data_IF_551947447852
#
_entry.id   IF_551947447852
#
_cell.length_a   1.000
_cell.length_b   1.000
_cell.length_c   1.000
_cell.angle_alpha   90.00
_cell.angle_beta   90.00
_cell.angle_gamma   90.00
#
_symmetry.space_group_name_H-M   'P 1'
#
loop_
_entity.id
_entity.type
_entity.pdbx_description
1 polymer ?
#
# COMPACT_ATOMS: atom_id res chain seq x y z
N UNK A 1 -9.01 -11.83 24.60
CA UNK A 1 -8.73 -12.98 23.23
C UNK A 1 -7.74 -12.34 23.03
N UNK A 2 -6.69 -12.75 22.78
CA UNK A 2 -5.75 -12.20 21.30
C UNK A 2 -5.84 -13.03 20.14
N UNK A 3 -5.64 -12.86 19.22
CA UNK A 3 -5.87 -12.93 17.98
C UNK A 3 -4.35 -13.33 17.63
N UNK A 4 -4.15 -14.67 16.98
CA UNK A 4 -2.80 -15.06 16.59
C UNK A 4 -3.05 -14.37 15.11
N UNK A 5 -2.55 -13.45 14.51
CA UNK A 5 -2.74 -12.85 13.11
C UNK A 5 -0.67 -13.35 12.73
N UNK A 6 -1.09 -14.07 11.63
CA UNK A 6 -0.36 -14.73 10.39
C UNK A 6 -0.32 -14.23 9.10
N UNK A 7 0.79 -13.26 8.67
CA UNK A 7 0.83 -13.02 7.52
C UNK A 7 1.91 -14.22 5.73
N UNK A 8 1.04 -14.37 4.77
CA UNK A 8 1.68 -15.27 4.11
C UNK A 8 1.82 -13.66 2.78
N UNK A 9 2.55 -13.48 1.83
CA UNK A 9 3.15 -13.00 1.03
C UNK A 9 2.75 -13.89 0.09
N UNK A 10 1.84 -13.43 -1.06
CA UNK A 10 1.32 -14.11 -2.31
C UNK A 10 1.04 -12.90 -3.71
N UNK A 11 1.80 -13.35 -4.67
CA UNK A 11 1.53 -12.17 -5.76
C UNK A 11 1.55 -13.44 -7.03
N UNK A 12 0.88 -13.05 -7.71
CA UNK A 12 0.45 -13.75 -9.18
C UNK A 12 1.61 -13.22 -9.90
N UNK A 13 2.07 -13.95 -11.07
CA UNK A 13 3.08 -13.09 -12.28
C UNK A 13 2.35 -12.28 -12.90
N UNK A 14 2.97 -11.15 -12.50
CA UNK A 14 1.87 -9.70 -13.63
C UNK A 14 2.34 -9.95 -15.39
N UNK A 15 2.61 -11.11 -15.86
CA UNK A 15 2.81 -11.17 -17.51
C UNK A 15 4.28 -10.33 -17.42
N UNK A 16 4.60 -10.85 -18.79
CA UNK A 16 5.77 -9.50 -19.52
C UNK A 16 5.81 -8.02 -19.12
N UNK A 17 5.16 -7.30 -18.72
CA UNK A 17 5.00 -6.25 -18.86
C UNK A 17 4.49 -5.45 -17.74
N UNK A 18 3.64 -6.12 -16.61
CA UNK A 18 3.37 -5.36 -15.45
C UNK A 18 4.51 -5.87 -14.35
N UNK A 19 3.87 -5.24 -13.20
CA UNK A 19 4.82 -5.20 -12.15
C UNK A 19 3.71 -5.78 -10.97
N UNK A 20 4.35 -6.55 -10.10
CA UNK A 20 3.13 -6.35 -8.56
C UNK A 20 4.23 -6.97 -7.52
N UNK A 21 4.12 -5.91 -6.49
CA UNK A 21 5.07 -6.45 -5.07
C UNK A 21 4.01 -6.38 -4.07
N UNK A 22 4.44 -7.27 -2.64
CA UNK A 22 3.97 -7.06 -1.89
C UNK A 22 5.13 -6.05 -1.05
N UNK A 23 4.39 -4.91 -0.33
CA UNK A 23 5.10 -4.27 0.86
C UNK A 23 4.32 -4.68 2.25
N UNK A 24 5.31 -4.71 3.42
CA UNK A 24 5.21 -5.18 5.12
C UNK A 24 5.85 -4.40 5.47
N UNK A 25 5.67 -3.42 6.47
CA UNK A 25 6.04 -2.72 7.47
C UNK A 25 5.60 -2.64 8.78
N UNK A 26 6.19 -2.80 9.90
CA UNK A 26 5.67 -1.82 11.12
C UNK A 26 6.69 -0.85 11.99
N UNK A 27 6.39 0.24 12.45
CA UNK A 27 6.63 1.04 12.92
C UNK A 27 7.89 0.37 14.57
N UNK A 28 8.89 0.98 14.61
CA UNK A 28 9.66 0.33 15.60
C UNK A 28 9.16 1.58 16.94
N UNK A 29 8.82 2.66 16.49
CA UNK A 29 8.88 3.69 17.72
C UNK A 29 7.10 3.37 18.15
N UNK A 30 6.57 3.19 19.85
CA UNK A 30 5.82 2.23 19.66
C UNK A 30 4.50 3.46 19.96
N UNK A 31 4.80 4.66 19.88
CA UNK A 31 3.53 5.72 19.68
C UNK A 31 3.01 5.61 18.35
N UNK A 32 4.02 5.53 17.58
CA UNK A 32 3.60 5.35 16.01
C UNK A 32 2.94 4.07 15.52
N UNK A 33 3.57 2.81 16.26
CA UNK A 33 3.10 1.24 16.06
C UNK A 33 1.52 1.90 16.99
N UNK A 34 1.26 1.95 17.85
CA UNK A 34 -0.15 2.38 18.73
C UNK A 34 -1.07 3.36 17.61
N UNK A 35 -0.77 3.78 17.05
CA UNK A 35 -1.43 4.94 16.10
C UNK A 35 -1.80 4.29 14.60
N UNK A 36 -0.94 3.84 14.15
CA UNK A 36 -0.81 3.36 12.21
C UNK A 36 -0.25 2.05 12.32
N UNK A 37 -0.21 1.05 13.48
CA UNK A 37 0.14 -0.66 13.43
C UNK A 37 1.20 -0.77 12.34
N UNK A 38 0.42 -2.34 12.37
CA UNK A 38 1.52 -2.77 10.84
C UNK A 38 0.63 -2.84 9.77
N UNK A 39 1.39 -2.51 8.64
CA UNK A 39 0.79 -2.26 7.28
C UNK A 39 1.10 -3.23 6.48
N UNK A 40 0.04 -3.98 5.70
CA UNK A 40 0.77 -4.83 4.51
C UNK A 40 0.25 -3.79 3.04
N UNK A 41 0.44 -3.57 2.13
CA UNK A 41 0.43 -3.36 0.79
C UNK A 41 0.56 -4.56 -0.38
N UNK A 42 -0.15 -4.17 -0.87
CA UNK A 42 -0.07 -5.17 -2.56
C UNK A 42 -0.95 -4.19 -3.52
N UNK A 43 0.45 -4.10 -3.99
CA UNK A 43 0.31 -2.99 -5.23
C UNK A 43 0.34 -3.93 -6.51
N UNK A 44 -0.02 -3.20 -7.96
CA UNK A 44 0.09 -4.39 -9.01
C UNK A 44 0.05 -2.63 -10.31
N UNK A 45 0.84 -3.09 -10.94
CA UNK A 45 0.71 -1.88 -12.28
C UNK A 45 0.70 -2.68 -13.37
N UNK A 46 -0.31 -1.67 -14.52
CA UNK A 46 -0.61 -2.56 -15.85
C UNK A 46 0.79 -2.34 -16.71
N UNK A 47 0.76 -2.48 -18.08
CA UNK A 47 2.26 -2.44 -19.26
C UNK A 47 2.12 -0.65 -19.00
N UNK A 48 3.33 -0.51 -19.24
CA UNK A 48 3.41 0.84 -20.06
C UNK A 48 4.77 0.45 -20.75
N UNK A 49 4.78 1.45 -21.85
CA UNK A 49 5.75 1.46 -22.85
C UNK A 49 7.05 1.80 -22.28
N UNK A 50 8.09 1.40 -23.56
CA UNK A 50 9.43 1.58 -23.12
C UNK A 50 9.87 2.81 -22.62
N UNK A 51 10.43 2.94 -21.48
CA UNK A 51 11.36 3.84 -20.94
C UNK A 51 11.37 4.24 -19.21
N UNK A 52 10.41 3.66 -18.40
CA UNK A 52 9.97 3.48 -17.32
C UNK A 52 10.42 2.45 -16.72
N UNK A 53 11.83 2.35 -15.69
CA UNK A 53 12.07 0.92 -15.14
C UNK A 53 11.10 0.66 -13.80
N UNK A 54 10.37 -0.14 -13.97
CA UNK A 54 9.06 -0.04 -13.53
C UNK A 54 9.23 -0.87 -11.88
N UNK A 55 10.63 -1.43 -11.90
CA UNK A 55 10.86 -1.46 -10.19
C UNK A 55 11.70 -0.06 -9.75
N UNK A 56 11.87 0.74 -10.10
CA UNK A 56 12.24 2.11 -9.68
C UNK A 56 10.92 2.98 -9.48
N UNK A 57 10.10 2.91 -9.96
CA UNK A 57 8.76 3.30 -10.44
C UNK A 57 8.03 2.64 -9.21
N UNK A 58 8.23 1.18 -9.01
CA UNK A 58 7.50 0.63 -7.94
C UNK A 58 7.72 1.38 -6.31
N UNK A 59 9.26 1.40 -6.33
CA UNK A 59 9.60 1.87 -5.11
C UNK A 59 8.80 3.27 -4.53
N UNK A 60 8.98 3.68 -5.81
CA UNK A 60 8.66 5.46 -5.19
C UNK A 60 7.16 5.58 -5.36
N UNK A 61 6.13 4.69 -5.65
CA UNK A 61 5.18 4.26 -5.47
C UNK A 61 4.75 3.91 -3.90
N UNK A 62 6.08 3.02 -3.41
CA UNK A 62 5.13 2.31 -2.30
C UNK A 62 5.68 3.54 -0.98
N UNK A 63 6.53 4.32 -1.10
CA UNK A 63 7.56 4.91 -0.28
C UNK A 63 6.68 6.57 -0.64
N UNK A 64 5.84 6.38 -1.18
CA UNK A 64 4.93 8.27 -1.27
C UNK A 64 3.52 7.00 -0.90
N UNK A 65 3.41 5.82 -0.59
CA UNK A 65 2.52 5.63 0.60
C UNK A 65 2.62 5.05 2.03
N UNK A 66 3.97 5.20 1.87
CA UNK A 66 4.68 5.17 3.36
C UNK A 66 4.10 6.46 3.80
N UNK A 67 4.43 7.18 3.07
CA UNK A 67 4.72 8.50 3.60
C UNK A 67 3.67 9.16 4.30
N UNK A 68 2.74 9.08 3.30
CA UNK A 68 1.23 9.23 2.98
C UNK A 68 0.35 8.58 4.58
N UNK A 69 0.76 7.51 4.85
CA UNK A 69 -0.05 6.50 5.68
C UNK A 69 0.47 6.84 7.59
N UNK A 70 2.15 7.57 6.99
CA UNK A 70 2.80 7.52 8.53
C UNK A 70 3.35 8.78 8.86
N UNK A 71 3.65 9.55 8.07
CA UNK A 71 4.20 10.82 8.29
C UNK A 71 2.82 11.99 8.44
N UNK A 72 1.42 11.90 8.82
CA UNK A 72 0.90 12.52 9.45
C UNK A 72 0.08 11.83 10.98
N UNK A 73 0.16 12.81 11.86
CA UNK A 73 -0.15 11.95 13.05
C UNK A 73 -1.52 12.34 13.41
N UNK A 74 -2.46 13.46 12.69
CA UNK A 74 -3.94 13.62 13.33
C UNK A 74 -4.98 12.80 12.17
N UNK A 75 -5.56 12.34 13.16
CA UNK A 75 -6.90 11.15 12.35
C UNK A 75 -6.72 9.81 12.66
N UNK A 76 -8.00 8.93 12.24
CA UNK A 76 -8.04 7.82 12.78
C UNK A 76 -7.27 6.97 11.62
N UNK A 77 -6.55 5.60 11.71
CA UNK A 77 -5.80 4.59 11.31
C UNK A 77 -6.88 4.43 9.93
N UNK A 78 -7.94 4.19 9.98
CA UNK A 78 -8.53 3.86 8.58
C UNK A 78 -8.69 5.54 7.66
N UNK A 79 -9.11 6.52 8.58
CA UNK A 79 -9.40 7.62 7.43
C UNK A 79 -8.01 7.59 6.78
N UNK A 80 -6.72 8.09 7.39
CA UNK A 80 -5.55 8.25 6.98
C UNK A 80 -4.97 6.95 6.31
N UNK A 81 -5.25 5.94 6.14
CA UNK A 81 -5.27 4.68 5.08
C UNK A 81 -6.05 4.91 4.14
N UNK A 82 -7.55 5.30 3.74
CA UNK A 82 -7.91 5.51 3.16
C UNK A 82 -7.93 6.89 2.21
N UNK A 83 -7.36 7.71 2.59
CA UNK A 83 -6.44 8.69 2.07
C UNK A 83 -5.68 8.96 1.21
N UNK A 84 -4.74 7.91 1.95
CA UNK A 84 -3.25 7.54 1.38
C UNK A 84 -3.12 6.95 -0.04
N UNK A 85 -3.93 5.53 0.30
CA UNK A 85 -4.22 4.81 -0.72
C UNK A 85 -4.92 5.60 -1.72
N UNK A 86 -6.03 6.34 -1.36
CA UNK A 86 -6.90 7.43 -2.96
C UNK A 86 -5.90 7.95 -3.51
N UNK A 87 -5.30 8.94 -2.61
CA UNK A 87 -3.82 10.04 -3.02
C UNK A 87 -3.45 9.11 -3.70
N UNK A 88 -2.37 8.46 -3.37
CA UNK A 88 -1.18 7.49 -4.17
C UNK A 88 -1.65 6.72 -5.59
N UNK A 89 -3.21 6.26 -5.55
CA UNK A 89 -3.67 5.75 -6.90
C UNK A 89 -4.00 6.37 -7.36
N UNK A 90 -4.61 7.73 -7.40
CA UNK A 90 -4.77 9.13 -7.89
C UNK A 90 -3.39 9.44 -8.74
N UNK A 91 -2.22 10.06 -7.75
CA UNK A 91 -1.57 10.20 -8.33
C UNK A 91 -0.51 9.36 -9.46
N UNK A 92 -0.17 8.40 -8.87
CA UNK A 92 0.17 7.15 -10.20
C UNK A 92 -0.50 6.88 -11.05
N UNK A 93 -1.78 7.06 -11.42
CA UNK A 93 -2.43 7.00 -12.45
C UNK A 93 -2.66 7.64 -13.61
N UNK A 94 -2.50 8.91 -13.08
CA UNK A 94 -2.32 10.49 -13.95
C UNK A 94 -0.64 9.70 -14.40
N UNK A 95 0.36 8.89 -14.51
CA UNK A 95 1.20 9.02 -14.80
C UNK A 95 1.59 7.57 -15.26
N UNK A 96 1.06 6.72 -15.12
CA UNK A 96 1.18 5.54 -15.21
C UNK A 96 0.06 4.69 -15.60
N UNK A 97 -0.90 5.29 -15.55
CA UNK A 97 -2.29 4.79 -16.42
C UNK A 97 -2.76 3.63 -15.25
N UNK A 98 -2.92 2.79 -15.50
CA UNK A 98 -3.93 1.36 -14.38
C UNK A 98 -2.78 1.25 -13.15
N UNK A 99 -3.49 1.48 -11.92
CA UNK A 99 -2.46 1.60 -10.51
C UNK A 99 -3.29 0.85 -9.67
N UNK A 100 -3.15 -0.61 -9.18
CA UNK A 100 -3.72 -1.52 -8.04
C UNK A 100 -3.40 -0.78 -6.96
N UNK A 101 -4.09 -0.68 -5.73
CA UNK A 101 -3.20 -1.02 -4.54
C UNK A 101 -4.45 -1.57 -3.58
N UNK A 102 -3.86 -2.31 -2.58
CA UNK A 102 -4.47 -3.20 -1.65
C UNK A 102 -4.27 -3.11 -0.51
N UNK A 103 -4.36 -2.46 0.30
CA UNK A 103 -4.03 -2.05 2.00
C UNK A 103 -4.42 -2.65 3.00
N UNK A 104 -3.80 -2.95 3.77
CA UNK A 104 -4.44 -3.37 4.86
C UNK A 104 -3.49 -3.02 6.36
N UNK A 105 -4.17 -2.36 7.35
CA UNK A 105 -3.37 -2.28 8.69
C UNK A 105 -4.13 -2.75 10.00
N UNK A 106 -2.98 -3.57 10.56
CA UNK A 106 -3.83 -4.11 12.13
C UNK A 106 -3.14 -3.07 12.99
N UNK A 107 -4.13 -2.72 13.62
CA UNK A 107 -3.92 -1.72 14.73
C UNK A 107 -4.89 -1.85 15.91
N UNK A 108 -4.17 -2.35 17.01
CA UNK A 108 -5.01 -2.64 18.11
C UNK A 108 -5.88 -4.02 18.33
N UNK A 109 -5.34 -4.61 17.48
CA UNK A 109 -6.33 -5.60 17.07
C UNK A 109 -7.14 -5.77 16.13
N UNK A 110 -7.41 -4.59 15.69
CA UNK A 110 -8.70 -4.23 14.45
C UNK A 110 -7.82 -4.07 13.14
N UNK A 111 -8.54 -4.67 12.27
CA UNK A 111 -7.88 -4.84 10.67
C UNK A 111 -9.00 -3.76 9.85
N UNK A 112 -8.03 -2.89 9.48
CA UNK A 112 -8.28 -1.85 8.48
C UNK A 112 -7.85 -2.05 7.21
N UNK A 113 -8.97 -2.17 6.29
CA UNK A 113 -8.83 -2.68 4.54
C UNK A 113 -8.96 -1.66 3.44
N UNK A 114 -8.10 -1.25 2.66
CA UNK A 114 -8.15 -0.27 1.95
C UNK A 114 -8.10 -0.47 0.16
N UNK A 115 -8.62 -0.39 -0.43
CA UNK A 115 -8.26 -0.72 -2.17
C UNK A 115 -8.38 0.80 -2.68
N UNK A 116 -7.77 0.99 -3.65
CA UNK A 116 -7.94 2.05 -4.68
C UNK A 116 -7.45 1.42 -5.56
N UNK A 117 -8.14 1.57 -7.14
CA UNK A 117 -8.25 1.55 -8.58
C UNK A 117 -8.71 -0.05 -8.40
N UNK A 118 -8.03 -0.37 -10.29
CA UNK A 118 -8.21 -1.73 -10.24
C UNK A 118 -9.71 -1.64 -10.63
N UNK A 119 -9.87 -3.06 -11.74
CA UNK A 119 -11.50 -3.46 -12.66
C UNK A 119 -12.68 -3.69 -11.58
N UNK A 120 -13.51 -3.45 -11.86
CA UNK A 120 -14.60 -4.41 -11.25
C UNK A 120 -14.91 -5.51 -11.93
#
# INVERSE_FOLDING_TARGET
MAFSVSSAKLTGSPGTSGWVQVHEFAPSEPEKLSLRGHLFAVVATGRHEEGVDAVSAGRELLSRLHEEYFGSGEGSAFAILAAAVKKVSEEFRSTWGEVEIAAVSLVGGVVYSVVGGGAQ
#
